data_IF_065392231642
#
_entry.id   IF_065392231642
#
_cell.length_a   1.000
_cell.length_b   1.000
_cell.length_c   1.000
_cell.angle_alpha   90.00
_cell.angle_beta   90.00
_cell.angle_gamma   90.00
#
_symmetry.space_group_name_H-M   'P 1'
#
loop_
_entity.id
_entity.type
_entity.pdbx_description
1 polymer ?
#
# COMPACT_ATOMS: atom_id res chain seq x y z
N UNK A 1 23.38 -16.32 34.48
CA UNK A 1 22.03 -16.77 33.97
C UNK A 1 20.92 -15.62 33.72
N UNK A 2 20.85 -15.53 31.75
CA UNK A 2 20.12 -14.66 31.99
C UNK A 2 20.08 -14.09 30.53
N UNK A 3 20.21 -14.61 29.39
CA UNK A 3 20.57 -13.65 28.03
C UNK A 3 19.56 -14.21 27.36
N UNK A 4 18.33 -15.13 27.24
CA UNK A 4 17.23 -15.49 26.47
C UNK A 4 16.32 -14.51 25.73
N UNK A 5 15.83 -13.38 26.48
CA UNK A 5 14.97 -12.20 26.09
C UNK A 5 15.28 -11.35 24.84
N UNK A 6 16.46 -11.11 25.43
CA UNK A 6 16.93 -10.12 23.36
C UNK A 6 17.22 -10.76 22.33
N UNK A 7 17.00 -11.72 21.67
CA UNK A 7 17.18 -12.71 20.94
C UNK A 7 15.48 -12.86 20.56
N UNK A 8 14.31 -13.02 21.74
CA UNK A 8 13.03 -13.05 21.24
C UNK A 8 12.55 -11.46 20.39
N UNK A 9 12.77 -10.50 21.61
CA UNK A 9 12.55 -9.13 20.76
C UNK A 9 13.30 -8.77 19.74
N UNK A 10 14.65 -9.52 19.29
CA UNK A 10 15.07 -9.11 17.67
C UNK A 10 14.43 -10.08 16.80
N UNK A 11 14.29 -11.02 16.87
CA UNK A 11 13.37 -12.01 16.47
C UNK A 11 11.80 -11.59 16.29
N UNK A 12 11.15 -10.73 16.87
CA UNK A 12 9.78 -10.02 16.87
C UNK A 12 10.39 -8.69 16.28
N UNK A 13 10.83 -8.20 16.37
CA UNK A 13 11.44 -7.03 15.78
C UNK A 13 11.58 -7.11 13.98
N UNK A 14 12.50 -8.37 13.66
CA UNK A 14 12.47 -8.94 12.29
C UNK A 14 11.14 -9.00 11.86
N UNK A 15 10.78 -10.05 12.52
CA UNK A 15 9.16 -10.48 11.88
C UNK A 15 8.49 -9.31 11.61
N UNK A 16 8.53 -7.98 12.14
CA UNK A 16 7.27 -7.03 11.97
C UNK A 16 8.28 -6.30 10.86
N UNK A 17 9.60 -5.91 10.46
CA UNK A 17 10.12 -5.48 8.93
C UNK A 17 10.13 -6.51 8.13
N UNK A 18 9.85 -7.49 8.06
CA UNK A 18 9.26 -8.18 6.85
C UNK A 18 8.34 -8.15 5.81
N UNK A 19 7.02 -7.45 6.87
CA UNK A 19 5.76 -6.88 6.34
C UNK A 19 5.87 -5.32 5.28
N UNK A 20 6.94 -4.89 5.72
CA UNK A 20 7.38 -4.05 4.63
C UNK A 20 9.03 -3.83 4.03
N UNK A 21 8.66 -4.23 2.86
CA UNK A 21 9.85 -3.85 2.08
C UNK A 21 10.15 -2.67 2.08
N UNK A 22 11.42 -2.47 2.09
CA UNK A 22 12.10 -1.06 1.92
C UNK A 22 12.06 -0.07 0.51
N UNK A 23 11.73 0.85 0.20
CA UNK A 23 11.83 1.58 -0.70
C UNK A 23 13.10 0.93 -1.70
N UNK A 24 14.26 1.30 -1.22
CA UNK A 24 15.41 1.27 -1.71
C UNK A 24 15.70 -0.42 -2.30
N UNK A 25 15.35 -1.03 -1.33
CA UNK A 25 15.24 -2.59 -1.82
C UNK A 25 14.32 -2.98 -3.20
N UNK A 26 13.41 -2.12 -3.31
CA UNK A 26 12.28 -2.39 -4.25
C UNK A 26 13.02 -1.57 -5.73
N UNK A 27 13.55 -0.53 -5.05
CA UNK A 27 14.43 0.41 -6.30
C UNK A 27 15.57 -0.55 -7.15
N UNK A 28 16.57 -1.34 -5.94
CA UNK A 28 17.54 -2.04 -6.00
C UNK A 28 16.96 -3.30 -7.48
N UNK A 29 15.78 -3.98 -6.73
CA UNK A 29 15.69 -4.91 -7.37
C UNK A 29 14.60 -5.21 -8.89
N UNK A 30 13.69 -3.64 -8.60
CA UNK A 30 13.17 -3.51 -10.06
C UNK A 30 13.64 -2.95 -11.03
N UNK A 31 14.83 -2.44 -10.81
CA UNK A 31 15.89 -1.75 -11.70
C UNK A 31 15.98 -2.84 -13.38
N UNK A 32 16.20 -4.41 -12.53
CA UNK A 32 16.67 -4.90 -13.77
C UNK A 32 15.50 -5.56 -14.61
N UNK A 33 13.94 -4.85 -14.12
CA UNK A 33 12.85 -5.37 -15.22
C UNK A 33 11.98 -4.01 -15.41
N UNK A 34 12.69 -2.71 -15.76
CA UNK A 34 12.23 -1.83 -16.08
C UNK A 34 11.72 -1.90 -17.22
N UNK A 35 12.39 -2.36 -18.30
CA UNK A 35 11.56 -2.96 -19.58
C UNK A 35 10.42 -3.64 -19.85
N UNK A 36 9.77 -4.41 -18.93
CA UNK A 36 8.78 -5.38 -18.69
C UNK A 36 7.51 -4.75 -18.33
N UNK A 37 7.90 -3.50 -17.34
CA UNK A 37 6.95 -2.79 -16.98
C UNK A 37 5.86 -1.60 -18.34
N UNK A 38 6.69 -1.48 -19.41
CA UNK A 38 6.25 -0.73 -20.43
C UNK A 38 5.06 -1.08 -21.42
N UNK A 39 3.99 -0.37 -21.20
CA UNK A 39 2.50 -0.55 -21.64
C UNK A 39 1.60 -1.83 -20.60
N UNK A 40 2.21 -1.94 -19.78
CA UNK A 40 1.83 -2.88 -18.74
C UNK A 40 0.38 -2.47 -17.54
N UNK A 41 -0.20 -3.10 -17.35
CA UNK A 41 -0.87 -2.94 -16.14
C UNK A 41 -0.48 -3.46 -14.67
N UNK A 42 -0.26 -2.89 -13.67
CA UNK A 42 0.64 -3.34 -12.40
C UNK A 42 -0.51 -3.86 -11.37
N UNK A 43 -0.83 -4.95 -10.67
CA UNK A 43 -1.65 -4.80 -9.49
C UNK A 43 -0.46 -5.37 -8.29
N UNK A 44 -0.80 -4.41 -7.23
CA UNK A 44 -0.54 -4.23 -6.08
C UNK A 44 -1.38 -5.04 -4.56
N UNK A 45 -1.27 -6.29 -4.69
CA UNK A 45 -2.29 -6.74 -3.45
C UNK A 45 -2.17 -6.50 -2.17
N UNK A 46 -2.98 -6.08 -0.94
CA UNK A 46 -2.64 -6.13 -0.11
C UNK A 46 -1.29 -5.08 0.08
N UNK A 47 -1.45 -3.94 -0.26
CA UNK A 47 -0.58 -2.84 -0.68
C UNK A 47 -1.42 -1.42 -0.06
N UNK A 48 -1.57 -0.88 0.48
CA UNK A 48 -2.32 0.30 1.08
C UNK A 48 -1.54 1.70 0.23
N UNK A 49 -2.53 2.37 -0.54
CA UNK A 49 -1.95 2.93 -1.49
C UNK A 49 -1.41 4.25 -0.90
N UNK A 50 -1.22 4.58 0.34
CA UNK A 50 -1.26 5.61 1.03
C UNK A 50 0.15 5.14 2.06
N UNK A 51 0.45 4.10 2.25
CA UNK A 51 1.84 2.94 3.13
C UNK A 51 2.78 2.53 2.53
N UNK A 52 1.97 1.61 1.19
CA UNK A 52 2.54 0.64 0.69
C UNK A 52 4.39 1.53 -0.13
N UNK A 53 5.46 1.38 0.16
CA UNK A 53 6.47 1.29 -0.91
C UNK A 53 6.33 0.60 -2.32
N UNK A 54 5.58 -0.42 -2.18
CA UNK A 54 5.46 -0.94 -3.51
C UNK A 54 4.43 0.44 -4.37
N UNK A 55 3.37 0.48 -3.72
CA UNK A 55 2.40 1.91 -4.31
C UNK A 55 3.62 2.97 -4.55
N UNK A 56 4.21 3.45 -4.08
CA UNK A 56 5.01 4.81 -3.74
C UNK A 56 6.12 4.76 -4.60
N UNK A 57 6.68 3.22 -5.09
CA UNK A 57 7.33 2.99 -6.54
C UNK A 57 6.87 3.75 -7.75
N UNK A 58 5.90 2.96 -7.85
CA UNK A 58 5.00 3.04 -9.46
C UNK A 58 3.92 3.97 -9.46
N UNK A 59 3.89 4.71 -8.44
CA UNK A 59 3.70 5.95 -8.75
C UNK A 59 4.71 7.22 -9.38
N UNK A 60 5.58 6.85 -8.46
CA UNK A 60 7.07 8.09 -8.71
C UNK A 60 7.42 7.57 -9.81
N UNK A 61 7.50 6.26 -10.23
CA UNK A 61 8.30 5.50 -11.52
C UNK A 61 7.17 5.80 -12.73
N UNK A 62 5.82 5.80 -12.61
CA UNK A 62 4.57 5.60 -13.24
C UNK A 62 4.86 6.10 -15.22
N UNK A 63 4.76 7.68 -15.19
CA UNK A 63 5.70 7.79 -16.45
C UNK A 63 6.89 7.57 -16.78
N UNK A 64 8.18 6.90 -16.05
CA UNK A 64 9.02 6.73 -16.63
C UNK A 64 9.00 5.16 -16.86
N UNK A 65 8.46 4.24 -16.29
CA UNK A 65 8.08 2.66 -16.62
C UNK A 65 7.03 2.84 -17.66
N UNK A 66 6.61 3.97 -18.16
CA UNK A 66 5.63 3.99 -18.92
C UNK A 66 3.94 3.09 -18.72
N UNK A 67 3.94 3.07 -17.96
CA UNK A 67 2.73 2.37 -16.99
C UNK A 67 1.34 2.29 -18.10
N UNK A 68 0.85 1.39 -18.67
CA UNK A 68 -0.31 1.66 -18.60
C UNK A 68 -1.93 1.81 -17.70
N UNK A 69 -1.56 1.51 -16.59
CA UNK A 69 -2.37 1.18 -15.28
C UNK A 69 -1.51 0.61 -14.15
N UNK A 70 -2.23 1.20 -13.18
CA UNK A 70 -2.09 0.88 -11.58
C UNK A 70 -2.55 0.45 -10.48
N UNK A 71 -2.96 -0.30 -10.02
CA UNK A 71 -4.09 -0.59 -9.11
C UNK A 71 -2.97 -1.32 -7.76
N UNK A 72 -3.37 -0.39 -6.61
CA UNK A 72 -3.01 -1.06 -5.43
C UNK A 72 -4.67 -1.37 -4.56
N UNK A 73 -4.49 -2.41 -4.10
CA UNK A 73 -5.22 -2.29 -2.90
C UNK A 73 -5.10 -2.56 -1.65
N UNK A 74 -5.74 -2.20 0.00
CA UNK A 74 -5.30 -2.35 0.50
C UNK A 74 -6.57 -3.45 1.32
N UNK A 75 -6.22 -3.94 2.57
CA UNK A 75 -6.48 -5.16 2.90
C UNK A 75 -6.79 -4.72 4.43
N UNK A 76 -8.07 -4.93 4.70
CA UNK A 76 -8.40 -4.50 6.29
C UNK A 76 -9.07 -5.68 6.96
N UNK A 77 -7.82 -6.68 8.39
CA UNK A 77 -8.19 -7.54 8.59
C UNK A 77 -9.55 -7.43 9.70
N UNK A 78 -10.87 -8.22 9.23
CA UNK A 78 -12.16 -8.21 10.17
C UNK A 78 -11.91 -9.22 11.42
N UNK A 79 -10.68 -9.70 12.15
CA UNK A 79 -10.30 -9.61 13.27
C UNK A 79 -9.43 -8.38 14.23
N UNK A 80 -10.76 -8.05 15.03
CA UNK A 80 -10.43 -7.39 16.18
C UNK A 80 -8.75 -7.25 16.72
N UNK A 81 -8.28 -6.56 15.81
CA UNK A 81 -7.30 -5.76 16.34
C UNK A 81 -7.95 -4.55 17.12
N UNK A 82 -8.71 -5.19 18.26
CA UNK A 82 -8.86 -4.75 19.71
C UNK A 82 -7.45 -3.93 20.44
N UNK A 83 -6.68 -3.25 19.32
CA UNK A 83 -5.74 -2.41 20.24
C UNK A 83 -6.31 -1.84 21.47
N UNK A 84 -6.23 -2.21 22.94
CA UNK A 84 -6.68 -2.14 24.16
C UNK A 84 -6.34 -0.77 24.52
N UNK A 85 -6.73 0.50 23.64
CA UNK A 85 -7.31 1.53 23.60
C UNK A 85 -7.49 1.93 24.73
N UNK A 86 -7.00 2.66 25.82
CA UNK A 86 -7.72 2.71 27.46
C UNK A 86 -8.90 3.13 26.92
N UNK A 87 -10.12 2.80 28.03
CA UNK A 87 -11.67 2.74 28.23
C UNK A 87 -11.81 4.16 28.99
N UNK A 88 -10.68 5.60 28.13
CA UNK A 88 -10.99 6.90 29.12
C UNK A 88 -11.22 7.66 27.56
N UNK A 89 -10.57 7.61 26.78
CA UNK A 89 -10.60 8.19 25.80
C UNK A 89 -12.63 8.61 24.82
N UNK A 90 -13.14 8.98 25.37
CA UNK A 90 -14.84 8.68 24.90
C UNK A 90 -15.00 9.70 23.94
N UNK A 91 -14.82 10.36 23.00
CA UNK A 91 -14.50 11.40 22.09
C UNK A 91 -14.08 11.33 20.92
N UNK A 92 -13.19 10.24 20.82
CA UNK A 92 -12.59 9.94 19.36
C UNK A 92 -13.54 8.40 18.69
N UNK A 93 -14.38 8.98 18.34
CA UNK A 93 -15.51 7.91 17.47
C UNK A 93 -14.56 7.09 16.49
N UNK A 94 -13.71 6.40 16.86
CA UNK A 94 -13.26 5.61 16.30
C UNK A 94 -13.95 4.83 14.98
N UNK A 95 -13.98 5.56 13.85
CA UNK A 95 -14.08 5.08 12.61
C UNK A 95 -12.92 3.92 12.53
N UNK A 96 -13.11 2.32 12.74
CA UNK A 96 -12.49 1.50 12.57
C UNK A 96 -12.65 1.45 11.10
N UNK A 97 -11.55 1.23 10.64
CA UNK A 97 -11.43 1.06 9.06
C UNK A 97 -12.47 -0.02 8.84
N UNK A 98 -13.61 -0.54 8.50
CA UNK A 98 -14.01 -2.00 7.92
C UNK A 98 -13.81 -2.16 6.27
N UNK A 99 -13.27 -1.39 5.74
CA UNK A 99 -13.37 -1.26 4.26
C UNK A 99 -11.68 -1.23 3.79
N UNK A 100 -11.51 -1.66 2.50
CA UNK A 100 -10.54 -1.44 2.16
C UNK A 100 -10.17 -0.39 1.03
N UNK A 101 -9.29 -0.34 0.67
CA UNK A 101 -9.12 0.90 -0.34
C UNK A 101 -8.05 0.36 -1.76
N UNK A 102 -8.60 0.91 -2.91
CA UNK A 102 -8.36 0.92 -4.01
C UNK A 102 -7.72 1.99 -4.75
N UNK A 103 -6.64 2.44 -5.02
CA UNK A 103 -5.97 2.72 -5.95
C UNK A 103 -5.89 2.47 -7.00
N UNK A 104 -6.63 3.34 -8.55
CA UNK A 104 -6.66 3.09 -9.73
C UNK A 104 -6.29 4.24 -10.32
N UNK A 105 -4.93 4.08 -10.81
CA UNK A 105 -4.55 5.37 -11.98
C UNK A 105 -3.98 4.72 -12.86
N UNK A 106 -4.42 5.41 -13.87
CA UNK A 106 -4.57 5.20 -16.01
C UNK A 106 -3.44 6.41 -15.72
N UNK A 107 -3.42 7.89 -15.00
CA UNK A 107 -2.83 8.60 -15.46
C UNK A 107 -2.29 9.65 -14.53
N UNK A 108 -0.78 9.77 -14.92
CA UNK A 108 0.06 10.78 -14.32
C UNK A 108 0.34 12.23 -14.82
N UNK A 109 -0.25 13.42 -15.18
CA UNK A 109 -0.05 14.53 -15.68
C UNK A 109 1.65 14.65 -15.60
N UNK A 110 2.47 15.16 -16.96
CA UNK A 110 4.20 15.32 -16.86
C UNK A 110 4.31 16.53 -15.83
N UNK A 111 3.35 17.50 -15.72
CA UNK A 111 3.35 18.57 -14.42
C UNK A 111 3.38 18.25 -13.44
N UNK A 112 2.70 16.53 -12.73
CA UNK A 112 2.40 16.26 -11.25
C UNK A 112 4.14 16.10 -10.62
N UNK A 113 4.13 16.77 -9.46
CA UNK A 113 5.14 16.62 -8.56
C UNK A 113 4.63 15.43 -7.76
N UNK A 114 5.80 14.34 -7.68
CA UNK A 114 5.48 13.17 -7.21
C UNK A 114 6.72 12.54 -6.42
N UNK A 115 7.57 13.33 -5.78
CA UNK A 115 8.94 13.31 -5.87
C UNK A 115 9.20 12.79 -4.21
N UNK A 116 8.53 13.41 -3.21
CA UNK A 116 8.34 12.87 -2.02
C UNK A 116 6.99 12.04 -1.56
N UNK A 117 7.26 11.41 -0.53
CA UNK A 117 5.63 10.90 0.22
C UNK A 117 4.52 11.49 0.41
N UNK A 118 5.10 12.53 0.66
CA UNK A 118 3.99 13.97 0.88
C UNK A 118 3.09 14.36 -0.37
N UNK A 119 4.03 14.75 -1.47
CA UNK A 119 3.83 15.48 -3.30
C UNK A 119 2.86 14.02 -3.22
N UNK A 120 3.21 12.19 -3.12
CA UNK A 120 2.55 11.39 -3.47
C UNK A 120 1.03 11.49 -2.81
N UNK A 121 0.72 11.57 -1.74
CA UNK A 121 -0.41 11.62 -1.10
C UNK A 121 -0.96 12.60 -1.03
N UNK A 122 -0.65 13.68 -1.40
CA UNK A 122 -1.44 15.06 -1.80
C UNK A 122 -2.01 14.90 -3.51
N UNK A 123 -0.84 14.30 -4.32
CA UNK A 123 -1.50 14.02 -5.79
C UNK A 123 -2.73 13.16 -5.76
N UNK A 124 -3.02 11.78 -4.75
CA UNK A 124 -3.57 10.88 -4.37
C UNK A 124 -4.77 10.90 -4.13
N UNK A 125 -4.89 12.04 -3.02
CA UNK A 125 -6.06 12.90 -2.80
C UNK A 125 -6.92 13.50 -3.78
N UNK A 126 -5.72 14.58 -4.28
CA UNK A 126 -6.49 15.69 -5.18
C UNK A 126 -7.34 14.85 -6.09
N UNK A 127 -6.66 14.21 -6.94
CA UNK A 127 -6.86 13.50 -8.14
C UNK A 127 -7.79 12.75 -7.69
N UNK A 128 -8.26 12.49 -6.49
CA UNK A 128 -9.64 11.48 -5.91
C UNK A 128 -9.00 9.76 -6.76
N UNK A 129 -7.95 9.65 -7.01
CA UNK A 129 -7.81 8.27 -7.41
C UNK A 129 -7.97 7.31 -6.70
N UNK A 130 -7.86 6.91 -5.24
CA UNK A 130 -7.88 6.40 -4.24
C UNK A 130 -9.47 6.21 -4.09
N UNK A 131 -10.65 5.66 -3.74
CA UNK A 131 -11.80 4.79 -3.60
C UNK A 131 -12.02 4.01 -2.40
N UNK A 132 -12.98 3.94 -1.51
CA UNK A 132 -13.37 2.81 -0.93
C UNK A 132 -13.80 1.19 -1.12
N UNK A 133 -13.54 0.53 -1.13
CA UNK A 133 -14.04 -0.62 -1.48
C UNK A 133 -15.30 -1.32 -0.74
N UNK A 134 -16.52 -1.75 -1.28
CA UNK A 134 -17.41 -2.41 -0.65
C UNK A 134 -17.07 -3.12 0.38
N UNK A 135 -15.55 -3.78 0.28
CA UNK A 135 -15.69 -4.86 1.27
C UNK A 135 -14.03 -4.86 2.21
N UNK A 136 -14.03 -5.38 2.64
CA UNK A 136 -12.43 -5.27 3.53
C UNK A 136 -11.33 -5.55 2.45
N UNK A 137 -11.00 -5.51 1.62
CA UNK A 137 -9.78 -5.68 0.10
C UNK A 137 -9.71 -7.25 0.24
N UNK A 138 -9.99 -7.74 0.94
CA UNK A 138 -9.46 -9.56 0.65
C UNK A 138 -9.12 -9.95 -0.73
N UNK A 139 -7.82 -10.36 -1.34
CA UNK A 139 -7.98 -10.16 -2.75
C UNK A 139 -8.27 -11.24 -3.39
N UNK A 140 -9.27 -12.47 -2.36
CA UNK A 140 -10.36 -13.57 -2.93
C UNK A 140 -11.44 -13.14 -3.33
N UNK A 141 -11.67 -11.86 -2.45
CA UNK A 141 -13.19 -11.12 -3.01
C UNK A 141 -13.87 -10.75 -4.33
N UNK A 142 -14.71 -11.21 -5.16
CA UNK A 142 -15.64 -10.96 -6.23
C UNK A 142 -15.18 -9.58 -6.63
N UNK A 143 -15.27 -8.44 -5.69
CA UNK A 143 -14.71 -6.92 -6.59
C UNK A 143 -13.21 -7.09 -6.58
N UNK A 144 -12.48 -7.61 -5.46
CA UNK A 144 -10.60 -7.70 -6.36
C UNK A 144 -10.61 -8.30 -7.16
N UNK A 145 -11.13 -10.04 -7.13
CA UNK A 145 -10.87 -10.59 -8.73
C UNK A 145 -10.99 -9.41 -9.67
N UNK A 146 -12.14 -9.14 -9.83
CA UNK A 146 -13.00 -8.17 -10.82
C UNK A 146 -12.18 -7.64 -11.42
N UNK A 147 -10.65 -6.74 -10.51
CA UNK A 147 -10.13 -5.92 -11.22
C UNK A 147 -8.85 -6.88 -11.71
N UNK A 148 -8.19 -8.10 -11.68
CA UNK A 148 -7.63 -8.46 -12.27
C UNK A 148 -7.91 -8.63 -14.08
N UNK A 149 -9.26 -8.69 -14.55
CA UNK A 149 -9.92 -9.06 -15.04
C UNK A 149 -10.23 -7.90 -16.62
N UNK A 150 -9.16 -7.07 -16.40
CA UNK A 150 -9.54 -5.68 -17.00
C UNK A 150 -8.51 -6.00 -18.31
#
# INVERSE_FOLDING_TARGET
MGNNNSNLQTAKNIKDDEFYTTYEAIEKELQHYLKHFRGKVVLCNCDDPFKSNFCRYFVRNFNKLGLKRLICTSYVASEGSLTQTSLFDCNQIFTAETHGRVLDLKKIPSKAIVFTDDDIENFLRKTKSVRMLCGDGDFRSSECLSLIHI
#
